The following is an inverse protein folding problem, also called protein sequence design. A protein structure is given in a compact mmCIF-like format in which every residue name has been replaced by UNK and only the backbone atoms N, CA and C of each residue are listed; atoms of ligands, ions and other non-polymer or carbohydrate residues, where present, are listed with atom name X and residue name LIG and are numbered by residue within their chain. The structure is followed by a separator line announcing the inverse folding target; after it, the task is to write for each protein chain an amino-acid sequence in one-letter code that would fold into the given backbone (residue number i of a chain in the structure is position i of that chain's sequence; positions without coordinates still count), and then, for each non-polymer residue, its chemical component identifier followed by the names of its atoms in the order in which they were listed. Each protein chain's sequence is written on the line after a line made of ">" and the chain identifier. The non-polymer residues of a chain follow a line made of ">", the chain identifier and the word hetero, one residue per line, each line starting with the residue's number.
data_IF_762999103898
#
_entry.id   IF_762999103898
#
_cell.length_a   1.000
_cell.length_b   1.000
_cell.length_c   1.000
_cell.angle_alpha   90.00
_cell.angle_beta   90.00
_cell.angle_gamma   90.00
#
_symmetry.space_group_name_H-M   'P 1'
#
loop_
_entity.id
_entity.type
_entity.pdbx_description
1 polymer ?
#
# COMPACT_ATOMS: atom_id res chain seq x y z
N UNK A 1 -48.54 17.71 25.63
CA UNK A 1 -49.73 18.39 24.33
C UNK A 1 -48.41 19.50 24.54
N UNK A 2 -47.98 20.04 23.27
CA UNK A 2 -48.51 19.95 21.44
C UNK A 2 -46.70 19.64 20.92
N UNK A 3 -47.18 18.82 19.67
CA UNK A 3 -45.95 18.26 18.65
C UNK A 3 -46.27 19.47 17.47
N UNK A 4 -45.11 19.95 17.32
CA UNK A 4 -45.10 20.69 16.08
C UNK A 4 -44.08 20.47 15.16
N UNK A 5 -44.43 19.87 14.10
CA UNK A 5 -43.53 19.29 13.26
C UNK A 5 -43.44 20.23 12.12
N UNK A 6 -42.62 20.58 10.71
CA UNK A 6 -42.76 21.30 10.04
C UNK A 6 -41.81 20.19 9.08
N UNK A 7 -42.15 19.79 7.88
CA UNK A 7 -42.08 18.97 7.06
C UNK A 7 -42.37 20.31 5.37
N UNK A 8 -40.91 20.49 5.16
CA UNK A 8 -40.69 21.13 4.00
C UNK A 8 -40.40 20.41 2.72
N UNK A 9 -41.20 19.93 1.64
CA UNK A 9 -40.57 18.85 0.95
C UNK A 9 -40.53 20.21 -0.79
N UNK A 10 -39.81 19.88 -1.00
CA UNK A 10 -39.63 20.64 -2.82
C UNK A 10 -38.64 19.43 -3.04
N UNK A 11 -39.25 18.62 -4.28
CA UNK A 11 -38.97 17.48 -5.26
C UNK A 11 -38.13 18.22 -6.32
N UNK A 12 -37.29 18.28 -6.91
CA UNK A 12 -36.52 19.12 -7.94
C UNK A 12 -35.78 17.88 -8.99
N UNK A 13 -36.82 18.10 -9.87
CA UNK A 13 -37.09 17.49 -11.27
C UNK A 13 -36.01 16.62 -11.71
N UNK A 14 -36.61 15.06 -12.10
CA UNK A 14 -35.71 14.08 -12.99
C UNK A 14 -35.69 14.72 -14.63
N UNK A 15 -34.30 15.21 -14.81
CA UNK A 15 -33.99 15.35 -16.09
C UNK A 15 -33.61 14.09 -16.96
N UNK A 16 -34.79 13.66 -17.49
CA UNK A 16 -34.86 12.65 -18.83
C UNK A 16 -34.21 13.00 -20.09
N UNK A 17 -33.29 12.98 -20.05
CA UNK A 17 -32.09 13.18 -21.33
C UNK A 17 -32.24 12.13 -22.36
N UNK A 18 -33.51 11.69 -23.09
CA UNK A 18 -33.51 10.48 -23.56
C UNK A 18 -33.28 10.91 -25.34
N UNK A 19 -31.89 10.96 -26.10
CA UNK A 19 -32.02 11.60 -26.96
C UNK A 19 -31.60 9.80 -27.70
N UNK A 20 -32.16 9.42 -28.70
CA UNK A 20 -31.93 8.27 -29.30
C UNK A 20 -31.72 8.71 -31.05
N UNK A 21 -30.53 8.65 -31.33
CA UNK A 21 -30.18 8.84 -32.84
C UNK A 21 -28.90 8.37 -33.31
N UNK A 22 -28.90 7.57 -33.87
CA UNK A 22 -27.78 6.59 -35.05
C UNK A 22 -26.93 5.34 -34.61
N UNK A 23 -27.35 4.90 -34.85
CA UNK A 23 -26.41 3.60 -35.23
C UNK A 23 -25.27 4.11 -36.25
N UNK A 24 -23.34 3.79 -36.40
CA UNK A 24 -22.65 3.92 -36.69
C UNK A 24 -21.45 4.24 -36.85
N UNK A 25 -20.28 3.81 -36.53
CA UNK A 25 -19.07 3.99 -37.34
C UNK A 25 -18.05 3.98 -35.70
N UNK A 26 -17.50 2.94 -35.54
CA UNK A 26 -16.22 3.63 -34.51
C UNK A 26 -15.45 4.70 -34.66
N UNK A 27 -15.09 5.16 -33.07
CA UNK A 27 -14.12 5.61 -32.87
C UNK A 27 -13.70 5.70 -31.48
N UNK A 28 -12.90 4.52 -30.95
CA UNK A 28 -12.35 4.36 -30.00
C UNK A 28 -12.47 4.36 -28.13
N UNK A 29 -12.60 3.37 -27.62
CA UNK A 29 -12.78 3.38 -26.11
C UNK A 29 -11.56 4.36 -25.42
N UNK A 30 -12.08 5.33 -24.72
CA UNK A 30 -11.24 5.95 -24.13
C UNK A 30 -10.74 4.78 -23.14
N UNK A 31 -8.87 4.99 -23.56
CA UNK A 31 -8.35 4.10 -22.83
C UNK A 31 -7.90 5.02 -21.88
N UNK A 32 -8.27 4.27 -20.25
CA UNK A 32 -7.28 4.58 -18.97
C UNK A 32 -6.07 3.72 -19.35
N UNK A 33 -5.45 4.49 -19.21
CA UNK A 33 -3.94 4.32 -19.28
C UNK A 33 -3.70 3.01 -18.60
N UNK A 34 -4.08 1.66 -19.86
CA UNK A 34 -3.24 0.49 -19.38
C UNK A 34 -1.96 0.63 -20.50
N UNK A 35 -1.22 1.12 -19.27
CA UNK A 35 0.41 1.16 -20.37
C UNK A 35 0.96 1.74 -19.36
N UNK A 36 1.37 1.77 -17.98
CA UNK A 36 2.55 0.91 -17.38
C UNK A 36 2.24 -0.13 -16.36
N UNK A 37 2.78 -1.65 -17.48
CA UNK A 37 2.92 -2.46 -16.71
C UNK A 37 4.06 -2.63 -15.72
N UNK A 38 3.10 -3.00 -14.45
CA UNK A 38 3.69 -2.96 -13.12
C UNK A 38 4.98 -3.55 -12.87
N UNK A 39 5.98 -2.46 -12.49
CA UNK A 39 7.47 -2.91 -12.44
C UNK A 39 7.97 -4.50 -12.45
N UNK A 40 8.86 -4.96 -13.11
CA UNK A 40 9.32 -6.90 -12.69
C UNK A 40 10.22 -6.28 -10.92
N UNK A 41 9.58 -7.24 -10.31
CA UNK A 41 10.18 -7.41 -8.94
C UNK A 41 10.56 -8.51 -9.09
N UNK A 42 11.67 -9.13 -8.67
CA UNK A 42 12.52 -10.92 -8.47
C UNK A 42 11.68 -11.35 -7.55
N UNK A 43 11.25 -12.70 -7.25
CA UNK A 43 10.52 -13.59 -6.50
C UNK A 43 9.24 -13.05 -5.78
N UNK A 44 8.88 -13.90 -4.87
CA UNK A 44 7.50 -13.66 -3.99
C UNK A 44 8.01 -13.49 -2.64
N UNK A 45 7.32 -12.86 -1.82
CA UNK A 45 6.19 -13.50 -0.24
C UNK A 45 6.51 -14.43 -0.06
N UNK A 46 7.03 -15.09 1.18
CA UNK A 46 6.96 -16.49 1.80
C UNK A 46 5.43 -16.22 2.13
N UNK A 47 4.74 -17.25 2.26
CA UNK A 47 3.32 -17.22 3.87
C UNK A 47 4.20 -16.89 5.12
N UNK A 48 5.04 -17.40 5.35
CA UNK A 48 5.38 -17.66 6.54
C UNK A 48 5.27 -16.53 7.47
N UNK A 49 4.69 -16.36 8.54
CA UNK A 49 3.71 -16.22 9.69
C UNK A 49 3.31 -14.87 9.20
N UNK A 50 2.37 -15.44 8.02
CA UNK A 50 1.25 -14.40 7.24
C UNK A 50 1.85 -13.35 6.33
N UNK A 51 3.47 -12.86 5.87
CA UNK A 51 3.69 -12.23 5.91
C UNK A 51 3.02 -12.47 3.85
N UNK A 52 3.39 -13.34 3.22
CA UNK A 52 2.62 -13.05 2.33
C UNK A 52 1.12 -12.03 2.12
N UNK A 53 0.22 -12.82 2.60
CA UNK A 53 -0.99 -12.15 3.18
C UNK A 53 -0.83 -10.45 3.38
N UNK A 54 -0.01 -10.14 4.29
CA UNK A 54 0.48 -9.18 4.65
C UNK A 54 0.61 -8.07 3.09
N UNK A 55 1.53 -8.64 2.31
CA UNK A 55 2.18 -7.82 1.51
C UNK A 55 1.19 -8.41 -0.02
N UNK A 56 0.30 -8.94 0.22
CA UNK A 56 -1.24 -8.79 -0.88
C UNK A 56 -2.13 -7.55 -0.82
N UNK A 57 -2.72 -7.72 0.57
CA UNK A 57 -3.20 -6.69 1.26
C UNK A 57 -2.44 -5.40 0.80
N UNK A 58 -1.53 -4.84 1.01
CA UNK A 58 -0.48 -3.76 0.27
C UNK A 58 -0.97 -3.47 -0.48
N UNK A 59 -0.70 -4.17 -1.82
CA UNK A 59 -0.76 -4.63 -3.13
C UNK A 59 -1.81 -3.09 -3.84
N UNK A 60 -3.20 -2.94 -3.52
CA UNK A 60 -3.82 -1.87 -4.13
C UNK A 60 -3.18 -0.31 -3.27
N UNK A 61 -2.63 -0.10 -2.28
CA UNK A 61 -1.88 0.85 -1.73
C UNK A 61 -0.65 1.24 -2.81
N UNK A 62 0.62 0.44 -2.79
CA UNK A 62 1.05 0.23 -4.02
C UNK A 62 1.42 0.39 -4.88
N UNK A 63 0.28 0.33 -5.72
CA UNK A 63 0.40 0.56 -7.12
C UNK A 63 -0.79 1.86 -7.24
N UNK A 64 -1.16 2.62 -6.38
CA UNK A 64 -1.60 4.19 -6.12
C UNK A 64 -0.50 5.32 -5.71
N UNK A 65 0.27 4.91 -5.42
CA UNK A 65 1.73 5.33 -5.69
C UNK A 65 2.30 5.84 -7.14
N UNK A 66 3.18 7.09 -7.10
CA UNK A 66 3.66 7.72 -8.25
C UNK A 66 5.05 7.68 -7.63
N UNK A 67 6.40 7.30 -8.50
CA UNK A 67 6.14 5.85 -9.30
C UNK A 67 5.27 4.75 -8.59
N UNK A 68 4.47 3.61 -9.66
CA UNK A 68 4.05 2.51 -8.98
C UNK A 68 4.88 1.61 -8.64
N UNK A 69 4.97 0.95 -7.74
CA UNK A 69 5.80 0.42 -6.61
C UNK A 69 5.14 -1.51 -7.25
N UNK A 70 5.93 -2.23 -7.19
CA UNK A 70 5.84 -4.01 -6.80
C UNK A 70 6.72 -4.35 -6.16
N UNK A 71 5.60 -5.68 -5.59
CA UNK A 71 6.71 -6.27 -4.52
C UNK A 71 7.09 -7.67 -5.23
N UNK A 72 8.44 -8.12 -4.43
CA UNK A 72 9.19 -9.26 -5.39
C UNK A 72 9.11 -10.13 -3.76
N UNK A 73 10.74 -10.56 -3.10
CA UNK A 73 11.09 -11.32 -2.41
C UNK A 73 10.66 -10.79 -1.28
N UNK A 74 10.05 -11.42 -0.12
CA UNK A 74 9.94 -11.11 1.29
C UNK A 74 9.94 -12.51 2.40
N UNK A 75 10.59 -11.92 2.95
CA UNK A 75 10.99 -13.47 3.95
C UNK A 75 10.70 -12.40 5.61
N UNK A 76 10.40 -13.53 6.44
CA UNK A 76 10.18 -13.53 8.03
C UNK A 76 11.06 -14.70 8.81
N UNK A 77 12.78 -14.23 9.26
CA UNK A 77 12.91 -15.29 9.67
C UNK A 77 12.90 -14.65 11.37
N UNK A 78 12.96 -15.65 12.05
CA UNK A 78 13.18 -15.79 13.56
C UNK A 78 14.57 -14.79 13.96
N UNK A 79 14.60 -13.73 14.88
CA UNK A 79 16.11 -13.21 15.34
C UNK A 79 16.91 -14.12 16.33
N UNK A 80 18.20 -14.46 15.89
CA UNK A 80 18.95 -15.27 16.96
C UNK A 80 18.71 -14.91 18.23
N UNK A 81 18.22 -16.44 18.79
CA UNK A 81 17.78 -16.77 20.55
C UNK A 81 16.77 -16.02 21.06
N UNK A 82 15.98 -15.06 20.26
CA UNK A 82 14.79 -14.50 20.76
C UNK A 82 13.61 -14.84 20.15
N UNK A 83 12.23 -14.51 20.03
CA UNK A 83 11.21 -14.48 19.44
C UNK A 83 10.35 -14.08 18.58
N UNK A 84 11.26 -12.87 18.45
CA UNK A 84 11.02 -11.75 17.74
C UNK A 84 11.36 -12.19 16.10
N UNK A 85 10.76 -11.50 15.02
CA UNK A 85 11.08 -11.51 13.55
C UNK A 85 11.83 -10.67 13.36
N UNK A 86 12.62 -10.73 11.76
CA UNK A 86 13.14 -9.91 11.18
C UNK A 86 12.55 -10.30 9.87
N UNK A 87 11.79 -9.09 9.68
CA UNK A 87 11.29 -8.93 8.43
C UNK A 87 12.00 -8.16 7.22
N UNK A 88 12.25 -9.12 5.84
CA UNK A 88 12.89 -8.17 4.78
C UNK A 88 11.84 -8.36 3.45
N UNK A 89 11.48 -7.26 2.72
CA UNK A 89 10.60 -7.27 1.71
C UNK A 89 11.44 -6.29 0.47
N UNK A 90 10.93 -6.79 -0.44
CA UNK A 90 11.71 -6.27 -1.91
C UNK A 90 10.66 -5.62 -2.38
N UNK A 91 10.27 -4.35 -3.05
CA UNK A 91 9.90 -3.33 -3.22
C UNK A 91 10.37 -2.03 -4.55
N UNK A 92 9.79 -2.91 -5.46
CA UNK A 92 10.73 -1.78 -7.23
C UNK A 92 9.84 -1.09 -7.20
N UNK A 93 10.19 0.21 -7.54
CA UNK A 93 9.82 1.33 -7.95
C UNK A 93 10.89 2.19 -8.25
N UNK A 94 10.85 2.18 -9.91
CA UNK A 94 11.76 2.51 -11.14
C UNK A 94 11.96 4.15 -10.76
N UNK A 95 12.82 4.50 -10.72
CA UNK A 95 13.43 6.04 -10.41
C UNK A 95 12.18 6.28 -8.94
N UNK A 96 12.27 5.56 -7.83
CA UNK A 96 11.65 6.10 -6.81
C UNK A 96 12.10 6.94 -6.06
N UNK A 97 12.06 8.30 -5.48
CA UNK A 97 13.01 8.97 -4.47
C UNK A 97 12.78 8.41 -3.00
N UNK A 98 13.83 8.57 -2.27
CA UNK A 98 13.25 8.08 -1.02
C UNK A 98 12.54 8.18 0.17
N UNK A 99 11.69 9.11 -0.17
CA UNK A 99 10.70 9.33 0.40
C UNK A 99 9.78 9.04 0.22
N UNK A 100 9.47 8.19 -1.46
CA UNK A 100 8.32 7.50 -1.52
C UNK A 100 8.45 6.01 -1.88
N UNK A 101 9.82 5.90 -1.68
CA UNK A 101 10.02 4.30 -1.07
C UNK A 101 9.93 4.28 0.66
N UNK A 102 10.26 5.07 1.28
CA UNK A 102 9.28 5.27 2.19
C UNK A 102 8.00 4.73 2.43
N UNK A 103 7.02 5.91 2.32
CA UNK A 103 5.72 5.70 1.34
C UNK A 103 5.18 4.36 0.96
N UNK A 104 5.85 3.60 0.29
CA UNK A 104 5.48 2.66 -0.37
C UNK A 104 5.73 1.17 0.77
N UNK A 105 6.86 1.41 1.73
CA UNK A 105 7.52 0.64 2.80
C UNK A 105 6.46 1.06 3.83
N UNK A 106 6.10 2.21 4.03
CA UNK A 106 4.74 1.98 5.25
C UNK A 106 3.41 1.58 5.17
N UNK A 107 3.31 1.64 3.25
CA UNK A 107 1.90 0.63 3.00
C UNK A 107 1.74 -0.82 3.11
N UNK A 108 3.58 -1.26 2.97
CA UNK A 108 3.34 -2.58 3.50
C UNK A 108 3.52 -2.54 4.76
N UNK A 109 4.45 -2.00 5.44
CA UNK A 109 4.23 -2.20 7.25
C UNK A 109 2.93 -2.03 7.84
N UNK A 110 2.45 -1.27 7.50
CA UNK A 110 0.36 -1.53 8.12
C UNK A 110 -0.07 -2.53 8.11
N UNK A 111 -0.18 -3.53 7.10
CA UNK A 111 -0.37 -4.82 6.88
C UNK A 111 0.36 -5.47 7.76
N UNK A 112 1.30 -5.46 8.11
CA UNK A 112 2.75 -6.26 8.69
C UNK A 112 1.81 -5.82 10.06
N UNK A 113 2.08 -4.41 10.67
CA UNK A 113 1.65 -4.40 11.95
C UNK A 113 0.01 -4.69 12.33
N UNK A 114 -0.67 -4.95 11.24
CA UNK A 114 -2.17 -4.90 11.94
C UNK A 114 -2.45 -6.76 11.83
N UNK A 115 -1.26 -7.46 11.31
CA UNK A 115 -1.04 -8.89 11.18
C UNK A 115 -1.11 -9.53 12.44
N UNK A 116 -2.26 -10.26 12.66
CA UNK A 116 -1.82 -11.22 14.34
C UNK A 116 -0.98 -12.08 14.67
N UNK A 117 -0.26 -12.76 13.35
CA UNK A 117 1.23 -13.57 13.65
C UNK A 117 2.27 -12.54 13.24
N UNK A 118 2.52 -11.44 12.96
CA UNK A 118 3.41 -10.79 12.87
C UNK A 118 3.52 -8.87 13.81
N UNK A 119 2.69 -8.49 13.69
CA UNK A 119 2.68 -7.59 14.38
C UNK A 119 3.58 -6.93 15.40
N UNK A 120 3.25 -7.97 16.62
CA UNK A 120 3.84 -7.93 18.07
C UNK A 120 5.21 -8.44 18.15
N UNK A 121 5.28 -9.12 16.91
CA UNK A 121 6.85 -10.10 17.04
C UNK A 121 7.68 -9.38 15.97
N UNK A 122 7.86 -8.68 15.06
CA UNK A 122 8.35 -8.08 14.48
C UNK A 122 9.61 -6.93 15.18
N UNK A 123 10.62 -7.66 15.12
CA UNK A 123 11.68 -6.55 16.26
C UNK A 123 12.09 -5.35 14.82
N UNK A 124 12.23 -5.59 13.71
CA UNK A 124 12.70 -5.10 12.26
C UNK A 124 11.99 -5.81 11.14
N UNK A 125 11.71 -4.16 10.57
CA UNK A 125 11.41 -4.42 9.30
C UNK A 125 12.08 -3.89 8.17
N UNK A 126 12.71 -4.36 7.29
CA UNK A 126 13.64 -4.06 6.15
C UNK A 126 13.22 -3.92 4.80
N UNK A 127 12.88 -3.12 4.60
CA UNK A 127 12.90 -2.29 2.54
C UNK A 127 13.84 -2.51 1.73
N UNK A 128 13.99 -2.88 0.89
CA UNK A 128 14.89 -2.81 -0.09
C UNK A 128 14.21 -2.48 -1.54
N UNK A 129 14.98 -1.77 -2.22
CA UNK A 129 14.35 -1.39 -3.61
C UNK A 129 15.44 -1.45 -4.60
N UNK A 130 15.73 -2.50 -5.01
CA UNK A 130 16.71 -3.23 -6.08
C UNK A 130 16.53 -2.36 -7.26
N UNK A 131 15.56 -1.83 -7.53
CA UNK A 131 15.74 -0.66 -9.02
C UNK A 131 16.54 0.54 -8.51
N UNK A 132 16.63 1.55 -7.56
CA UNK A 132 17.12 2.56 -7.12
C UNK A 132 18.56 1.61 -6.40
N UNK A 133 18.19 1.20 -5.16
CA UNK A 133 19.43 0.68 -4.86
C UNK A 133 19.04 1.04 -3.16
N UNK A 134 18.10 1.57 -3.08
CA UNK A 134 18.04 1.66 -1.77
C UNK A 134 17.57 0.75 -0.52
N UNK A 135 18.01 0.68 0.79
CA UNK A 135 17.91 0.02 1.67
C UNK A 135 17.45 1.23 3.08
N UNK A 136 16.35 0.29 3.70
CA UNK A 136 15.90 1.11 4.78
C UNK A 136 15.45 0.49 5.60
N UNK A 137 15.59 0.68 6.90
CA UNK A 137 15.04 -0.15 8.05
C UNK A 137 13.90 1.00 9.37
N UNK A 138 13.12 0.07 9.54
CA UNK A 138 12.43 0.41 10.56
C UNK A 138 13.04 -0.74 11.92
N UNK A 139 13.69 0.02 12.70
CA UNK A 139 14.32 -0.60 14.12
C UNK A 139 14.15 0.11 15.05
N UNK A 140 13.74 0.13 16.31
CA UNK A 140 12.85 -1.33 16.19
C UNK A 140 11.10 -0.73 15.79
N UNK A 141 10.78 -1.77 14.97
CA UNK A 141 9.54 -1.63 14.61
C UNK A 141 8.42 -1.73 15.23
N UNK A 142 8.19 -0.28 15.29
CA UNK A 142 6.88 -0.06 16.46
C UNK A 142 5.62 -0.68 15.89
N UNK A 143 4.95 -1.26 15.48
CA UNK A 143 3.73 -1.79 15.24
C UNK A 143 3.01 -1.08 15.44
N UNK A 144 2.38 -0.34 16.87
CA UNK A 144 1.31 0.55 17.04
C UNK A 144 1.59 1.66 16.35
N UNK A 145 2.40 2.24 16.21
CA UNK A 145 2.74 3.23 14.87
C UNK A 145 2.68 3.10 14.00
N UNK A 146 2.67 2.05 13.46
CA UNK A 146 2.67 1.62 11.98
C UNK A 146 1.18 0.96 11.65
N UNK A 147 0.03 0.51 12.88
CA UNK A 147 -0.96 0.24 12.83
C UNK A 147 -2.45 1.82 12.81
N UNK A 148 -1.68 2.74 13.49
CA UNK A 148 -2.28 3.80 12.85
C UNK A 148 -2.82 4.35 12.60
N UNK A 149 -4.12 5.68 11.74
CA UNK A 149 -4.05 6.14 10.73
C UNK A 149 -3.63 7.48 10.53
N UNK A 150 -2.76 7.32 11.13
CA UNK A 150 -1.71 8.27 10.80
C UNK A 150 -0.99 8.47 9.14
N UNK A 151 -0.94 9.76 8.47
CA UNK A 151 -0.02 9.64 6.99
C UNK A 151 0.89 9.22 7.01
N UNK A 152 1.28 8.50 5.45
CA UNK A 152 2.24 7.88 5.62
C UNK A 152 3.68 8.99 5.60
N UNK A 153 3.65 10.12 5.65
CA UNK A 153 4.30 11.08 5.46
C UNK A 153 4.37 11.45 6.78
N UNK A 154 4.30 11.48 7.98
CA UNK A 154 4.43 11.34 9.38
C UNK A 154 4.68 10.34 9.62
N UNK A 155 5.26 9.33 8.77
CA UNK A 155 5.82 7.83 9.59
C UNK A 155 7.03 7.92 8.74
N UNK A 156 7.61 8.83 7.64
CA UNK A 156 8.67 8.24 7.21
C UNK A 156 10.17 8.57 8.19
N UNK A 157 9.32 9.38 9.28
CA UNK A 157 10.96 9.33 10.70
C UNK A 157 11.43 8.21 10.67
N UNK A 158 10.68 7.07 10.83
CA UNK A 158 10.39 5.53 11.58
C UNK A 158 11.60 5.10 10.27
N UNK A 159 11.66 5.16 9.05
CA UNK A 159 12.49 4.82 8.53
C UNK A 159 13.80 5.12 8.33
N UNK A 160 14.77 4.79 8.56
CA UNK A 160 16.28 4.94 8.41
C UNK A 160 17.20 4.22 7.52
N UNK A 161 17.90 4.70 6.23
CA UNK A 161 18.54 4.09 5.37
C UNK A 161 19.69 3.60 5.97
N UNK A 162 20.02 2.28 5.73
CA UNK A 162 20.95 1.10 6.12
C UNK A 162 22.26 0.88 5.07
N UNK A 163 23.11 0.62 5.34
CA UNK A 163 24.13 0.25 4.30
C UNK A 163 23.81 -1.48 3.62
N UNK A 164 24.00 -1.59 2.40
CA UNK A 164 24.11 -2.40 2.02
C UNK A 164 24.70 -3.39 2.42
#
# INVERSE_FOLDING_TARGET
>A
MTVQRRVAATAGAVALGLMVLGCGQNDEPVSAAAGETMPPCEGVATSDYGLGDAIRASLSALTSLSPRFSTGTGTAVPAAGTNTLLVEVHLCGPGAQLDTTKDAATAVAREVAISRTLGDRVQRMTVLNPSTGQRIAAEPFEASAFASDAAASTLRSRWHPTAR
#
